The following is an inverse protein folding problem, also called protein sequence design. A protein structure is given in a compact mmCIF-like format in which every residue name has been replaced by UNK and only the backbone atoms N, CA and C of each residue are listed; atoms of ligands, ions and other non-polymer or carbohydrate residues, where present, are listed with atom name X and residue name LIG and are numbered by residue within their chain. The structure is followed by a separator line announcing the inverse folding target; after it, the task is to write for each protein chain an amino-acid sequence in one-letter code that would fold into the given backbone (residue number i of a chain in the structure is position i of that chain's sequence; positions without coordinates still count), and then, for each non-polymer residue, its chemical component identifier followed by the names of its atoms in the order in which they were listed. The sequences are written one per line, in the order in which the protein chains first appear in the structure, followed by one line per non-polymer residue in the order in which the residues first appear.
data_IF_314628083200
#
_entry.id   IF_314628083200
#
_cell.length_a   1.000
_cell.length_b   1.000
_cell.length_c   1.000
_cell.angle_alpha   90.00
_cell.angle_beta   90.00
_cell.angle_gamma   90.00
#
_symmetry.space_group_name_H-M   'P 1'
#
loop_
_entity.id
_entity.type
_entity.pdbx_description
1 polymer ?
#
# COMPACT_ATOMS: atom_id res chain seq x y z
N UNK A 1 4.63 -6.24 18.94
CA UNK A 1 3.68 -7.03 18.54
C UNK A 1 3.14 -6.46 17.21
N UNK A 2 2.78 -7.24 16.07
CA UNK A 2 1.98 -7.10 14.89
C UNK A 2 0.53 -7.60 15.58
N UNK A 3 -0.37 -6.84 15.49
CA UNK A 3 -1.75 -7.10 15.78
C UNK A 3 -2.18 -7.48 14.29
N UNK A 4 -2.02 -8.93 14.08
CA UNK A 4 -3.09 -9.31 12.94
C UNK A 4 -4.47 -8.67 12.74
N UNK A 5 -4.49 -8.02 11.76
CA UNK A 5 -6.30 -7.88 11.63
C UNK A 5 -6.32 -6.56 11.81
N UNK A 6 -5.30 -5.36 12.29
CA UNK A 6 -5.38 -4.02 12.41
C UNK A 6 -6.40 -2.98 11.08
N UNK A 7 -5.39 -3.96 9.82
CA UNK A 7 -5.48 -2.94 8.76
C UNK A 7 -5.71 -3.93 7.84
N UNK A 8 -6.91 -2.98 7.22
CA UNK A 8 -7.43 -3.59 5.67
C UNK A 8 -6.35 -4.34 4.80
N UNK A 9 -6.43 -5.51 4.73
CA UNK A 9 -5.66 -6.49 3.51
C UNK A 9 -5.94 -5.66 2.42
N UNK A 10 -5.30 -5.83 1.34
CA UNK A 10 -5.17 -4.92 0.00
C UNK A 10 -6.79 -6.03 -0.46
N UNK A 11 -6.30 -7.07 -1.02
CA UNK A 11 -7.17 -8.06 -1.68
C UNK A 11 -8.99 -8.11 -0.54
N UNK A 12 -8.83 -7.43 0.47
CA UNK A 12 -9.99 -7.32 0.74
C UNK A 12 -11.27 -6.99 0.55
N UNK A 13 -10.59 -5.25 -0.21
CA UNK A 13 -11.34 -4.31 -0.80
C UNK A 13 -11.99 -4.47 -2.26
N UNK A 14 -12.60 -4.09 -2.45
CA UNK A 14 -13.57 -4.50 -4.10
C UNK A 14 -12.79 -3.71 -4.90
N UNK A 15 -11.82 -4.20 -6.17
CA UNK A 15 -11.51 -3.19 -6.72
C UNK A 15 -12.39 -2.45 -8.01
N UNK A 16 -12.30 -1.04 -7.83
CA UNK A 16 -13.50 0.00 -8.52
C UNK A 16 -13.61 -0.21 -10.03
N UNK A 17 -12.59 -0.73 -11.00
CA UNK A 17 -12.84 -0.18 -12.13
C UNK A 17 -11.76 -1.70 -13.27
N UNK A 18 -10.20 -1.84 -12.13
CA UNK A 18 -10.15 -2.42 -13.37
C UNK A 18 -10.51 -3.56 -13.68
N UNK A 19 -9.85 -4.77 -14.44
CA UNK A 19 -9.83 -6.49 -14.61
C UNK A 19 -8.90 -7.06 -13.92
N UNK A 20 -9.69 -8.30 -13.64
CA UNK A 20 -8.55 -9.15 -13.28
C UNK A 20 -7.01 -9.25 -13.99
N UNK A 21 -7.11 -9.43 -15.24
CA UNK A 21 -5.99 -9.45 -16.22
C UNK A 21 -5.27 -8.32 -15.97
N UNK A 22 -5.67 -7.19 -15.70
CA UNK A 22 -5.08 -5.91 -15.64
C UNK A 22 -4.27 -5.80 -14.36
N UNK A 23 -4.79 -6.04 -13.29
CA UNK A 23 -4.15 -6.41 -12.20
C UNK A 23 -2.95 -7.76 -12.18
N UNK A 24 -3.05 -8.45 -12.44
CA UNK A 24 -2.38 -9.50 -13.08
C UNK A 24 -0.96 -8.98 -13.73
N UNK A 25 -1.13 -8.20 -14.58
CA UNK A 25 -0.33 -7.86 -15.68
C UNK A 25 0.91 -6.70 -14.55
N UNK A 26 0.52 -5.66 -13.54
CA UNK A 26 0.93 -5.07 -12.64
C UNK A 26 1.78 -5.80 -11.91
N UNK A 27 1.59 -7.19 -11.19
CA UNK A 27 1.97 -7.88 -10.78
C UNK A 27 3.51 -8.22 -10.56
N UNK A 28 4.45 -8.52 -9.77
CA UNK A 28 5.41 -8.74 -9.96
C UNK A 28 5.76 -10.29 -11.23
N UNK A 29 6.83 -9.81 -12.55
CA UNK A 29 6.77 -10.95 -13.73
C UNK A 29 7.64 -11.91 -13.24
N UNK A 30 7.01 -13.54 -13.57
CA UNK A 30 7.73 -14.98 -13.38
C UNK A 30 9.10 -14.43 -13.58
N UNK A 31 9.60 -13.64 -14.49
CA UNK A 31 10.86 -13.76 -15.39
C UNK A 31 11.76 -12.70 -13.84
N UNK A 32 11.00 -11.69 -12.79
CA UNK A 32 11.09 -10.97 -12.18
C UNK A 32 12.52 -11.56 -11.52
N UNK A 33 13.80 -10.63 -11.59
CA UNK A 33 14.83 -10.54 -10.96
C UNK A 33 14.89 -10.33 -9.66
N UNK A 34 13.88 -9.73 -9.27
CA UNK A 34 13.49 -9.35 -7.46
C UNK A 34 12.67 -10.34 -6.70
N UNK A 35 12.83 -11.29 -7.43
CA UNK A 35 12.42 -12.25 -6.50
C UNK A 35 11.40 -13.77 -6.95
N UNK A 36 10.84 -14.06 -6.20
CA UNK A 36 9.84 -15.61 -7.09
C UNK A 36 8.44 -15.65 -6.37
N UNK A 37 7.51 -16.05 -7.08
CA UNK A 37 6.49 -16.10 -6.66
C UNK A 37 6.16 -17.81 -5.96
N UNK A 38 6.17 -17.92 -4.93
CA UNK A 38 5.93 -19.41 -4.21
C UNK A 38 4.87 -20.33 -5.05
N UNK A 39 3.83 -19.89 -5.90
CA UNK A 39 2.67 -20.41 -6.80
C UNK A 39 2.24 -19.47 -8.15
N UNK A 40 0.87 -19.63 -8.09
CA UNK A 40 0.53 -18.93 -9.16
C UNK A 40 0.60 -17.09 -9.12
N UNK A 41 1.25 -16.44 -10.16
CA UNK A 41 1.49 -14.87 -10.03
C UNK A 41 0.37 -14.30 -9.43
N UNK A 42 0.58 -13.12 -8.48
CA UNK A 42 -0.60 -12.58 -7.96
C UNK A 42 -1.95 -12.86 -7.12
N UNK A 43 -1.91 -14.60 -7.39
CA UNK A 43 -2.25 -15.28 -6.38
C UNK A 43 -1.93 -16.01 -4.75
N UNK A 44 -0.41 -15.87 -4.82
CA UNK A 44 0.51 -16.40 -3.96
C UNK A 44 1.08 -15.48 -3.47
N UNK A 45 2.13 -15.95 -2.50
CA UNK A 45 3.34 -14.73 -1.70
C UNK A 45 4.80 -14.93 -3.20
N UNK A 46 4.84 -13.66 -3.00
CA UNK A 46 6.20 -13.10 -3.78
C UNK A 46 6.71 -12.89 -2.70
N UNK A 47 7.99 -14.01 -2.70
CA UNK A 47 9.44 -13.84 -2.32
C UNK A 47 10.35 -13.04 -2.69
N UNK A 48 11.09 -11.95 -1.76
CA UNK A 48 12.43 -11.39 -1.96
C UNK A 48 13.11 -11.39 -1.15
N UNK A 49 14.98 -11.41 -1.91
CA UNK A 49 15.39 -11.39 -1.03
C UNK A 49 16.71 -10.05 -0.95
N UNK A 50 15.70 -9.28 -2.03
CA UNK A 50 16.22 -7.79 -2.29
C UNK A 50 16.71 -6.78 -1.34
N UNK A 51 18.23 -6.18 -1.34
CA UNK A 51 18.58 -5.55 -0.38
C UNK A 51 17.71 -4.53 0.44
N UNK A 52 17.10 -4.20 -0.48
CA UNK A 52 16.42 -3.00 -0.56
C UNK A 52 14.86 -3.12 0.37
N UNK A 53 14.66 -4.57 0.43
CA UNK A 53 13.31 -4.92 1.35
C UNK A 53 13.70 -5.62 2.49
N UNK A 54 14.79 -6.62 2.36
CA UNK A 54 15.47 -7.69 3.60
C UNK A 54 14.94 -7.48 4.18
N UNK A 55 15.89 -5.88 4.98
CA UNK A 55 15.87 -5.71 6.49
C UNK A 55 13.62 -5.34 7.08
N UNK A 56 13.30 -4.88 6.12
CA UNK A 56 11.80 -4.70 6.20
C UNK A 56 11.53 -6.10 6.78
N UNK A 57 11.42 -6.93 5.67
CA UNK A 57 10.60 -8.28 5.53
C UNK A 57 11.15 -9.21 7.07
N UNK A 58 12.28 -9.06 7.18
CA UNK A 58 12.97 -9.62 8.39
C UNK A 58 12.71 -9.10 9.88
N UNK A 59 12.22 -7.89 10.04
CA UNK A 59 11.72 -7.36 11.10
C UNK A 59 10.00 -7.66 11.63
N UNK A 60 9.59 -7.47 10.17
CA UNK A 60 7.59 -8.37 10.42
C UNK A 60 7.60 -9.69 10.34
N UNK A 61 9.36 -10.79 10.45
CA UNK A 61 9.11 -11.90 10.24
C UNK A 61 8.48 -12.41 8.98
N UNK A 62 8.17 -12.09 8.21
CA UNK A 62 8.08 -12.68 6.52
C UNK A 62 8.99 -12.39 5.57
N UNK A 63 8.41 -13.50 4.67
CA UNK A 63 9.63 -13.42 3.21
C UNK A 63 9.40 -12.95 2.25
N UNK A 64 8.13 -12.38 2.03
CA UNK A 64 7.51 -11.72 0.84
C UNK A 64 6.29 -11.50 1.07
N UNK A 65 5.81 -10.32 0.25
CA UNK A 65 4.23 -10.05 0.43
C UNK A 65 3.18 -10.97 -0.04
N UNK A 66 2.10 -11.67 0.42
CA UNK A 66 1.07 -12.27 -0.07
C UNK A 66 0.08 -11.61 -1.27
N UNK A 67 0.07 -12.27 -2.41
CA UNK A 67 -1.04 -11.52 -3.24
C UNK A 67 -2.41 -12.41 -3.42
N UNK A 68 -3.86 -11.80 -3.64
CA UNK A 68 -4.54 -12.25 -4.24
C UNK A 68 -5.35 -11.65 -4.87
N UNK A 69 -5.78 -11.63 -5.62
CA UNK A 69 -6.68 -11.32 -6.75
C UNK A 69 -5.74 -10.41 -7.55
N UNK A 70 -4.64 -10.18 -7.69
CA UNK A 70 -3.08 -9.28 -8.27
C UNK A 70 -3.27 -7.95 -7.54
N UNK A 71 -3.59 -8.24 -6.17
CA UNK A 71 -3.75 -7.15 -5.28
C UNK A 71 -2.58 -7.30 -3.72
N UNK A 72 -1.50 -6.72 -3.74
CA UNK A 72 -0.55 -6.84 -2.54
C UNK A 72 -1.64 -6.95 -1.26
N UNK A 73 -0.97 -7.68 -0.08
CA UNK A 73 -1.42 -6.85 1.35
C UNK A 73 -0.11 -6.65 1.62
N UNK A 74 -0.45 -5.26 1.57
CA UNK A 74 0.80 -4.23 3.07
C UNK A 74 0.44 -4.08 4.17
N UNK A 75 -0.97 -4.76 4.44
CA UNK A 75 -1.14 -4.16 5.97
C UNK A 75 -0.14 -5.09 6.75
N UNK A 76 0.75 -6.17 6.85
CA UNK A 76 1.67 -5.86 7.70
C UNK A 76 2.53 -4.95 8.03
N UNK A 77 3.12 -4.34 7.28
CA UNK A 77 3.61 -3.30 7.15
C UNK A 77 3.03 -1.63 7.45
N UNK A 78 1.83 -1.73 7.31
CA UNK A 78 1.30 -0.33 7.30
C UNK A 78 1.45 0.02 9.06
N UNK A 79 1.55 1.59 9.29
CA UNK A 79 0.89 1.71 10.66
C UNK A 79 0.31 3.02 10.88
N UNK A 80 -0.35 3.52 9.67
CA UNK A 80 -1.96 3.83 9.91
C UNK A 80 -2.72 3.60 8.49
N UNK A 81 -3.90 3.78 8.47
CA UNK A 81 -4.90 3.58 7.87
C UNK A 81 -6.19 4.93 7.89
N UNK A 82 -6.15 5.43 6.63
CA UNK A 82 -7.62 6.20 6.76
C UNK A 82 -8.20 6.25 5.45
N UNK A 83 -9.45 6.51 5.68
CA UNK A 83 -10.70 6.89 4.24
C UNK A 83 -10.33 7.97 3.91
N UNK A 84 -10.65 8.55 2.65
CA UNK A 84 -10.51 9.87 1.82
C UNK A 84 -11.84 9.74 1.31
N UNK A 85 -12.59 10.41 1.20
CA UNK A 85 -13.63 10.95 0.49
C UNK A 85 -13.39 11.40 -1.21
N UNK A 86 -13.38 10.73 -1.62
CA UNK A 86 -13.20 11.31 -3.31
C UNK A 86 -11.44 11.53 -3.80
N UNK A 87 -10.55 9.80 -3.41
CA UNK A 87 -9.70 9.28 -4.32
C UNK A 87 -9.47 9.77 -5.99
N UNK A 88 -8.58 10.39 -5.93
CA UNK A 88 -8.73 11.03 -7.43
C UNK A 88 -7.08 10.42 -8.19
N UNK A 89 -6.80 10.68 -9.69
CA UNK A 89 -5.37 9.90 -10.18
C UNK A 89 -4.16 11.35 -9.38
N UNK A 90 -4.49 12.38 -8.85
CA UNK A 90 -3.79 13.35 -8.72
C UNK A 90 -3.15 13.05 -6.81
N UNK A 91 -2.18 12.15 -6.99
CA UNK A 91 -1.38 11.55 -5.45
C UNK A 91 -1.43 12.43 -4.69
N UNK A 92 -0.87 13.67 -5.28
CA UNK A 92 -0.60 14.75 -4.22
C UNK A 92 -1.63 15.17 -3.31
N UNK A 93 -2.74 15.51 -3.78
CA UNK A 93 -3.92 15.55 -3.12
C UNK A 93 -4.71 14.88 -2.17
N UNK A 94 -4.29 13.74 -2.83
CA UNK A 94 -4.70 12.43 -1.81
C UNK A 94 -4.33 11.78 -0.60
N UNK A 95 -2.71 12.59 -0.76
CA UNK A 95 -1.71 12.47 0.16
C UNK A 95 -1.72 13.69 1.26
N UNK A 96 -2.47 15.22 0.65
CA UNK A 96 -2.93 16.00 1.82
C UNK A 96 -4.08 15.69 2.63
N UNK A 97 -4.78 14.89 1.79
CA UNK A 97 -6.32 14.40 2.30
C UNK A 97 -5.78 13.05 3.56
N UNK A 98 -5.14 12.77 3.10
CA UNK A 98 -4.76 11.39 3.79
C UNK A 98 -4.06 12.00 4.84
N UNK A 99 -3.14 12.99 5.04
CA UNK A 99 -2.28 13.78 6.21
C UNK A 99 -3.25 14.05 6.95
N UNK A 100 -4.11 14.58 6.48
CA UNK A 100 -5.02 15.80 7.04
C UNK A 100 -5.97 14.80 8.15
N UNK A 101 -6.27 13.64 7.73
CA UNK A 101 -6.55 12.88 8.35
C UNK A 101 -6.49 12.07 9.59
N UNK A 102 -5.33 11.80 9.35
CA UNK A 102 -4.10 11.00 10.28
C UNK A 102 -4.31 12.18 11.19
N UNK A 103 -3.96 13.26 10.92
CA UNK A 103 -3.71 14.20 11.54
C UNK A 103 -4.66 14.79 12.93
N UNK A 104 -6.07 14.53 12.33
CA UNK A 104 -7.11 14.81 12.85
C UNK A 104 -7.21 13.35 13.74
N UNK A 105 -6.83 12.30 13.56
CA UNK A 105 -7.36 10.79 14.10
C UNK A 105 -6.02 11.11 15.21
N UNK A 106 -4.72 10.81 15.17
CA UNK A 106 -4.02 11.47 16.13
C UNK A 106 -3.81 12.45 17.17
N UNK A 107 -4.72 13.96 16.73
CA UNK A 107 -4.98 14.50 18.08
C UNK A 107 -5.76 14.73 19.01
N UNK A 108 -5.41 14.98 19.97
CA UNK A 108 -5.70 14.68 21.16
C UNK A 108 -5.91 15.88 22.26
N UNK A 109 -6.38 16.28 23.49
CA UNK A 109 -6.48 17.37 24.06
C UNK A 109 -5.00 18.08 24.59
N UNK A 110 -4.48 17.12 24.72
CA UNK A 110 -2.98 17.55 24.48
C UNK A 110 -1.51 17.07 23.67
N UNK A 111 -2.38 17.02 22.75
CA UNK A 111 -1.26 17.27 21.05
C UNK A 111 -1.71 16.66 20.38
N UNK A 112 -2.07 18.29 19.55
CA UNK A 112 -2.51 18.39 18.18
C UNK A 112 -1.36 18.32 16.87
N UNK A 113 -1.92 17.62 16.24
CA UNK A 113 -0.75 17.59 14.94
C UNK A 113 -1.62 18.15 13.94
N UNK A 114 -0.67 18.88 13.05
CA UNK A 114 -1.12 19.01 11.46
C UNK A 114 -1.10 18.24 10.55
N UNK A 115 -1.89 18.58 8.96
CA UNK A 115 -1.04 17.48 7.96
C UNK A 115 0.45 17.75 7.69
N UNK A 116 0.98 18.91 7.95
CA UNK A 116 2.25 19.08 8.12
C UNK A 116 3.25 18.25 8.57
N UNK A 117 2.93 18.07 10.17
CA UNK A 117 3.90 17.10 10.62
C UNK A 117 3.93 15.66 10.29
N UNK A 118 2.53 15.20 9.81
CA UNK A 118 2.46 13.79 9.33
C UNK A 118 3.20 13.83 7.69
N UNK A 119 3.10 15.19 7.17
CA UNK A 119 3.99 14.58 5.98
C UNK A 119 5.32 14.97 6.04
N UNK A 120 5.83 15.65 6.95
CA UNK A 120 7.25 15.58 7.59
C UNK A 120 7.97 14.70 7.86
N UNK A 121 6.92 13.65 8.67
CA UNK A 121 6.83 12.35 9.47
C UNK A 121 7.53 11.33 8.59
N UNK A 122 6.93 11.42 7.57
CA UNK A 122 6.53 10.27 6.70
C UNK A 122 8.32 10.50 5.77
N UNK A 123 8.41 11.44 5.28
CA UNK A 123 9.33 11.79 4.13
C UNK A 123 10.60 11.69 5.62
N UNK A 124 11.16 11.87 6.34
CA UNK A 124 11.88 11.60 7.52
C UNK A 124 12.24 10.27 7.81
N UNK A 125 11.11 9.23 7.84
CA UNK A 125 10.69 7.71 7.91
C UNK A 125 11.10 7.22 7.05
N UNK A 126 10.60 7.69 5.53
CA UNK A 126 10.60 6.95 4.40
C UNK A 126 9.33 6.02 4.07
N UNK A 127 8.18 6.52 4.50
CA UNK A 127 6.72 6.27 4.35
C UNK A 127 6.05 7.39 3.22
N UNK A 128 5.42 6.39 2.80
CA UNK A 128 4.34 6.61 1.51
C UNK A 128 3.22 6.56 1.99
N UNK A 129 1.94 7.12 0.98
CA UNK A 129 0.71 6.07 1.47
C UNK A 129 0.48 5.48 -0.17
N UNK A 130 -0.12 4.50 0.20
CA UNK A 130 -0.37 3.48 -0.44
C UNK A 130 -1.86 3.53 -0.93
N UNK A 131 -2.52 3.73 -1.95
CA UNK A 131 -3.65 3.75 -2.39
C UNK A 131 -4.92 2.21 -2.58
N UNK A 132 -5.46 2.27 -1.85
CA UNK A 132 -5.90 0.48 -1.75
C UNK A 132 -7.37 0.52 -3.35
N UNK A 133 -7.28 -0.49 -4.23
CA UNK A 133 -7.77 -0.44 -5.51
C UNK A 133 -9.70 0.00 -4.78
N UNK A 134 -10.05 0.12 -3.90
CA UNK A 134 -11.67 0.31 -3.66
C UNK A 134 -11.58 2.00 -4.05
N UNK A 135 -10.35 2.88 -4.36
CA UNK A 135 -10.63 4.06 -4.48
C UNK A 135 -10.74 4.75 -3.46
N UNK A 136 -10.83 4.56 -2.07
CA UNK A 136 -10.93 5.45 -0.68
C UNK A 136 -10.12 5.06 0.36
N UNK A 137 -9.85 3.88 0.48
CA UNK A 137 -8.72 3.44 1.90
C UNK A 137 -7.26 3.59 1.14
N UNK A 138 -6.88 4.60 1.91
CA UNK A 138 -5.15 4.57 2.01
C UNK A 138 -4.80 4.38 3.23
N UNK A 139 -3.44 3.40 2.67
CA UNK A 139 -2.14 2.76 4.09
C UNK A 139 -0.88 3.42 4.05
N UNK A 140 -0.57 4.02 5.16
CA UNK A 140 0.60 4.45 5.76
C UNK A 140 1.61 3.37 5.72
N UNK A 141 2.73 3.27 4.71
CA UNK A 141 3.57 1.69 4.39
C UNK A 141 5.24 2.28 4.19
N UNK A 142 6.01 1.56 4.10
CA UNK A 142 7.27 2.13 3.72
C UNK A 142 7.59 1.88 2.48
N UNK A 143 8.25 3.08 1.91
CA UNK A 143 8.31 3.31 0.61
C UNK A 143 8.78 2.38 -0.23
N UNK A 144 9.64 1.28 0.34
CA UNK A 144 10.54 0.58 -0.29
C UNK A 144 9.42 -0.89 -0.63
N UNK A 145 9.08 -1.09 0.25
CA UNK A 145 7.44 -2.16 0.41
C UNK A 145 6.26 -1.64 -0.58
N UNK A 146 6.16 -0.33 -1.13
CA UNK A 146 5.37 0.34 -2.06
C UNK A 146 5.86 0.11 -3.32
N UNK A 147 6.88 0.34 -3.31
CA UNK A 147 7.59 0.39 -4.44
C UNK A 147 9.60 0.18 -5.05
N UNK A 148 10.55 -0.57 -5.09
CA UNK A 148 9.97 -0.70 -6.86
C UNK A 148 9.66 -2.35 -6.77
N UNK A 149 9.68 -3.25 -5.96
CA UNK A 149 9.82 -4.48 -5.95
C UNK A 149 8.59 -5.23 -6.23
N UNK A 150 7.51 -4.98 -5.32
CA UNK A 150 5.89 -5.28 -4.99
C UNK A 150 5.07 -4.81 -6.10
N UNK A 151 5.27 -4.98 -7.20
CA UNK A 151 4.38 -3.96 -8.02
C UNK A 151 3.30 -4.73 -8.07
N UNK A 152 2.14 -3.40 -8.67
CA UNK A 152 1.15 -4.24 -8.29
C UNK A 152 0.16 -2.33 -9.00
N UNK A 153 -1.14 -2.63 -9.37
CA UNK A 153 -1.87 -1.67 -9.94
C UNK A 153 -2.77 -1.26 -8.66
N UNK A 154 -2.33 -0.05 -7.86
CA UNK A 154 -3.29 0.75 -6.82
C UNK A 154 -4.16 1.66 -7.03
N UNK A 155 -5.20 2.49 -6.17
CA UNK A 155 -5.45 2.73 -6.16
C UNK A 155 -5.77 3.94 -7.11
N UNK A 156 -4.67 4.91 -7.64
CA UNK A 156 -4.55 5.93 -9.08
C UNK A 156 -4.89 5.53 -9.74
N UNK A 157 -4.45 3.90 -10.02
CA UNK A 157 -4.72 3.34 -11.86
C UNK A 157 -5.75 3.05 -11.12
N UNK A 158 -6.45 2.42 -10.79
CA UNK A 158 -8.41 2.20 -10.28
C UNK A 158 -8.94 3.52 -11.23
N UNK A 159 -8.57 4.33 -10.23
CA UNK A 159 -9.79 5.61 -10.84
C UNK A 159 -9.41 6.35 -12.22
N UNK A 160 -7.67 5.76 -12.90
CA UNK A 160 -7.43 6.37 -14.53
C UNK A 160 -8.41 5.29 -15.26
N UNK A 161 -9.01 4.02 -14.63
CA UNK A 161 -9.16 3.15 -15.56
C UNK A 161 -11.38 3.51 -16.02
N UNK A 162 -11.62 4.08 -14.72
CA UNK A 162 -12.87 4.54 -14.63
C UNK A 162 -13.27 5.78 -15.19
N UNK A 163 -12.37 6.82 -15.48
CA UNK A 163 -12.48 7.72 -15.94
C UNK A 163 -12.03 7.84 -17.66
N UNK A 164 -12.38 6.72 -18.32
CA UNK A 164 -12.40 6.38 -20.11
C UNK A 164 -13.88 6.08 -20.35
#
# INVERSE_FOLDING_TARGET
MHEDGLYTKGYDVVPKNSKYEERIKNCPANSSTNGHWTEERGESVFISDDPRVKDILDKYGVKGVEYKNGIPDFSPFAVAEVKISGMTDKRVDNFKSADAKLAEQLSTDGKVYTAKDIEKWRKENNYTWHELNDVETIQLVPTNINAPIFKHLGGCSEYKKGGK
#
